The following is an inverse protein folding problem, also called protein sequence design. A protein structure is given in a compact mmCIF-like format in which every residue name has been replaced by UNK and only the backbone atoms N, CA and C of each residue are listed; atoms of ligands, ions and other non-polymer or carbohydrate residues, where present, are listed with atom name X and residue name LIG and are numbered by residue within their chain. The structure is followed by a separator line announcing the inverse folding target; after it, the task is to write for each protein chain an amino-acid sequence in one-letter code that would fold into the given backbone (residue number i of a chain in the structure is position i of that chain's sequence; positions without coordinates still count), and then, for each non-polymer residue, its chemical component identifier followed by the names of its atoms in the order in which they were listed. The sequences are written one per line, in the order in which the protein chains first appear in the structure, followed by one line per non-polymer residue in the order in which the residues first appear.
data_IF_077033946542
#
_entry.id   IF_077033946542
#
_cell.length_a   1.000
_cell.length_b   1.000
_cell.length_c   1.000
_cell.angle_alpha   90.00
_cell.angle_beta   90.00
_cell.angle_gamma   90.00
#
_symmetry.space_group_name_H-M   'P 1'
#
loop_
_entity.id
_entity.type
_entity.pdbx_description
1 polymer ?
#
# COMPACT_ATOMS: atom_id res chain seq x y z
N UNK A 1 7.51 -10.15 -11.04
CA UNK A 1 7.35 -8.25 -10.64
C UNK A 1 8.08 -7.15 -10.77
N UNK A 2 9.61 -7.43 -10.48
CA UNK A 2 10.40 -6.20 -10.46
C UNK A 2 10.35 -5.49 -11.70
N UNK A 3 10.68 -6.59 -13.08
CA UNK A 3 10.73 -6.03 -14.75
C UNK A 3 9.61 -5.35 -14.82
N UNK A 4 8.10 -5.88 -14.47
CA UNK A 4 7.05 -5.40 -14.71
C UNK A 4 6.55 -3.95 -13.93
N UNK A 5 7.24 -3.99 -12.49
CA UNK A 5 7.22 -2.40 -12.02
C UNK A 5 8.13 -1.58 -12.96
N UNK A 6 9.53 -1.97 -13.14
CA UNK A 6 10.17 -1.14 -13.80
C UNK A 6 9.43 -0.32 -15.13
N UNK A 7 8.77 -1.32 -15.75
CA UNK A 7 8.49 -0.95 -17.48
C UNK A 7 6.95 -0.33 -17.33
N UNK A 8 6.30 -0.14 -15.97
CA UNK A 8 5.52 0.55 -16.18
C UNK A 8 4.92 1.56 -14.69
N UNK A 9 6.42 2.00 -14.31
CA UNK A 9 6.34 2.95 -13.49
C UNK A 9 5.75 4.47 -13.75
N UNK A 10 4.71 4.87 -13.08
CA UNK A 10 4.45 6.40 -13.32
C UNK A 10 5.35 7.30 -13.10
N UNK A 11 5.17 8.72 -13.35
CA UNK A 11 6.03 9.68 -12.65
C UNK A 11 6.06 10.28 -11.45
N UNK A 12 7.12 10.19 -11.12
CA UNK A 12 7.78 10.31 -8.88
C UNK A 12 7.12 11.27 -8.69
N UNK A 13 6.28 10.87 -7.60
CA UNK A 13 5.41 11.78 -7.12
C UNK A 13 5.99 12.04 -5.58
N UNK A 14 5.62 13.29 -4.91
CA UNK A 14 6.10 13.02 -2.93
C UNK A 14 4.76 11.90 -2.59
N UNK A 15 5.36 11.17 -2.03
CA UNK A 15 5.17 9.80 -1.34
C UNK A 15 5.21 9.99 0.21
N UNK A 16 4.40 9.42 1.01
CA UNK A 16 4.14 9.63 2.62
C UNK A 16 4.75 8.09 3.10
N UNK A 17 4.84 6.98 2.40
CA UNK A 17 4.91 5.76 2.79
C UNK A 17 4.28 5.04 4.08
N UNK A 18 4.45 6.16 5.18
CA UNK A 18 4.28 5.47 6.72
C UNK A 18 2.52 5.67 6.85
N UNK A 19 1.63 6.06 5.75
CA UNK A 19 0.26 6.30 5.57
C UNK A 19 -0.50 5.20 7.09
N UNK A 20 -0.08 5.12 8.35
CA UNK A 20 -0.72 4.40 9.07
C UNK A 20 -1.67 5.36 9.82
N UNK A 21 -2.82 4.18 10.45
CA UNK A 21 -3.72 5.12 11.09
C UNK A 21 -3.29 6.55 12.18
N UNK A 22 -2.51 6.26 12.78
CA UNK A 22 -2.35 6.70 13.92
C UNK A 22 -1.84 8.19 13.34
N UNK A 23 -1.31 8.06 12.05
CA UNK A 23 -0.92 9.41 11.23
C UNK A 23 -2.00 10.76 10.35
N UNK A 24 -3.19 9.89 10.55
CA UNK A 24 -4.30 10.77 10.42
C UNK A 24 -4.94 11.67 11.41
N UNK A 25 -4.96 12.59 11.06
CA UNK A 25 -5.66 13.82 11.88
C UNK A 25 -7.16 14.52 11.75
N UNK A 26 -7.97 13.89 12.13
CA UNK A 26 -9.50 14.26 11.79
C UNK A 26 -9.81 15.34 12.62
N UNK A 27 -10.53 16.84 11.52
CA UNK A 27 -10.97 17.53 12.73
C UNK A 27 -12.30 18.01 12.38
N UNK A 28 -13.41 18.26 12.75
CA UNK A 28 -14.51 18.58 12.62
C UNK A 28 -14.96 19.83 12.88
N UNK A 29 -14.82 20.67 11.90
CA UNK A 29 -14.70 22.40 12.61
C UNK A 29 -16.22 22.51 12.96
N UNK A 30 -16.28 23.96 13.46
CA UNK A 30 -17.70 24.70 13.97
C UNK A 30 -19.13 24.46 12.90
N UNK A 31 -18.20 24.59 11.72
CA UNK A 31 -19.71 24.28 10.66
C UNK A 31 -19.82 22.94 10.16
N UNK A 32 -19.12 21.55 10.91
CA UNK A 32 -19.42 20.58 10.81
C UNK A 32 -18.85 20.22 9.28
N UNK A 33 -18.16 21.06 8.72
CA UNK A 33 -16.81 20.19 8.08
C UNK A 33 -15.63 19.56 7.82
N UNK A 34 -15.21 18.28 7.99
CA UNK A 34 -14.33 17.76 8.24
C UNK A 34 -13.04 17.61 7.44
N UNK A 35 -12.38 17.96 7.97
CA UNK A 35 -10.86 18.10 7.77
C UNK A 35 -10.07 17.11 7.80
N UNK A 36 -8.93 16.35 6.98
CA UNK A 36 -8.04 15.42 7.28
C UNK A 36 -6.37 16.21 7.12
N UNK A 37 -6.09 15.83 7.72
CA UNK A 37 -4.08 16.27 7.60
C UNK A 37 -3.38 14.96 8.04
N UNK A 38 -2.56 14.63 7.30
CA UNK A 38 -1.53 13.41 6.98
C UNK A 38 -0.19 14.21 8.21
N UNK A 39 0.17 13.31 8.64
CA UNK A 39 1.30 13.81 9.69
C UNK A 39 2.67 12.84 9.70
N UNK A 40 3.39 13.08 10.43
CA UNK A 40 4.73 12.32 10.37
C UNK A 40 5.15 11.76 8.97
N UNK A 41 5.79 12.82 8.38
CA UNK A 41 6.73 13.03 7.07
C UNK A 41 7.69 12.24 6.77
N UNK A 42 8.66 12.05 7.72
CA UNK A 42 9.99 11.22 7.94
C UNK A 42 10.07 10.17 7.06
N UNK A 43 9.33 9.69 6.51
CA UNK A 43 10.07 8.81 5.32
C UNK A 43 9.20 9.17 3.77
N UNK A 44 9.00 10.27 3.98
CA UNK A 44 8.51 11.03 2.38
C UNK A 44 9.38 10.92 1.57
N UNK A 45 9.26 10.03 0.50
CA UNK A 45 9.90 10.94 -0.73
C UNK A 45 9.36 10.50 -2.32
N UNK A 46 10.34 10.54 -3.12
CA UNK A 46 10.08 11.13 -4.40
C UNK A 46 10.15 9.36 -5.15
N UNK A 47 8.63 8.65 -5.68
CA UNK A 47 8.86 7.78 -6.04
C UNK A 47 7.55 7.31 -6.62
N UNK A 48 7.17 6.11 -7.10
CA UNK A 48 5.70 6.09 -7.65
C UNK A 48 4.29 6.07 -6.94
N UNK A 49 3.82 6.91 -6.74
CA UNK A 49 2.55 7.07 -6.46
C UNK A 49 1.75 6.37 -6.03
N UNK A 50 1.64 5.40 -6.59
CA UNK A 50 0.84 4.25 -6.16
C UNK A 50 1.46 2.76 -5.10
N UNK A 51 2.93 3.24 -4.63
CA UNK A 51 3.62 2.42 -3.39
C UNK A 51 2.80 3.08 -1.89
N UNK A 52 2.44 4.27 -2.10
CA UNK A 52 1.14 4.83 -0.83
C UNK A 52 -0.10 4.22 -0.92
N UNK A 53 -0.87 3.25 -1.88
CA UNK A 53 -1.68 2.80 -2.24
C UNK A 53 -1.82 1.57 -1.27
N UNK A 54 0.01 0.89 -1.54
CA UNK A 54 0.01 -0.47 -1.30
C UNK A 54 0.37 -0.15 0.47
N UNK A 55 1.13 0.91 0.97
CA UNK A 55 1.56 0.61 2.10
C UNK A 55 0.47 1.15 2.77
N UNK A 56 -0.79 2.01 2.81
CA UNK A 56 -1.83 2.12 3.10
C UNK A 56 -2.61 0.86 3.35
N UNK A 57 -3.10 0.16 2.82
CA UNK A 57 -3.57 -1.47 2.52
C UNK A 57 -2.76 -2.52 3.08
N UNK A 58 -1.27 -2.63 3.41
CA UNK A 58 -0.67 -3.62 4.39
C UNK A 58 -0.87 -3.06 5.92
N UNK A 59 -0.74 -1.65 6.11
CA UNK A 59 -1.00 -1.15 7.12
C UNK A 59 -2.68 -1.13 8.01
N UNK A 60 -3.17 -0.89 6.83
CA UNK A 60 -5.07 -1.48 7.51
C UNK A 60 -5.53 -2.51 7.69
N UNK A 61 -4.61 -3.69 6.79
CA UNK A 61 -5.02 -4.87 7.06
C UNK A 61 -5.94 -5.77 6.05
N UNK A 62 -6.00 -4.43 5.12
CA UNK A 62 -6.80 -4.82 3.93
C UNK A 62 -6.85 -6.32 3.16
N UNK A 63 -7.82 -6.78 3.23
CA UNK A 63 -8.29 -8.32 1.98
C UNK A 63 -8.23 -7.55 0.55
N UNK A 64 -8.54 -8.25 -0.53
CA UNK A 64 -8.02 -7.76 -1.82
C UNK A 64 -9.79 -7.15 -1.86
N UNK A 65 -10.54 -7.14 -1.56
CA UNK A 65 -12.13 -7.05 -1.74
C UNK A 65 -11.72 -5.24 -1.60
N UNK A 66 -11.08 -4.99 -0.26
CA UNK A 66 -10.76 -3.91 0.26
C UNK A 66 -10.13 -3.18 -0.19
N UNK A 67 -8.61 -3.98 -0.70
CA UNK A 67 -8.28 -3.20 -1.67
C UNK A 67 -8.26 -2.44 -2.68
N UNK A 68 -9.31 -3.24 -3.69
CA UNK A 68 -9.75 -3.06 -4.71
C UNK A 68 -10.54 -2.29 -4.59
N UNK A 69 -11.83 -2.40 -3.76
CA UNK A 69 -12.60 -0.77 -3.09
C UNK A 69 -11.32 0.32 -3.09
N UNK A 70 -10.59 0.48 -2.45
CA UNK A 70 -9.77 1.67 -2.12
C UNK A 70 -9.09 1.73 -3.37
N UNK A 71 -8.43 1.00 -4.54
CA UNK A 71 -8.04 1.53 -6.18
C UNK A 71 -9.06 2.18 -6.72
N UNK A 72 -10.35 1.44 -6.74
CA UNK A 72 -11.56 1.90 -7.76
C UNK A 72 -11.55 3.39 -6.84
N UNK A 73 -11.81 4.05 -5.46
CA UNK A 73 -11.79 5.20 -4.57
C UNK A 73 -10.90 6.38 -5.11
N UNK A 74 -9.69 5.51 -5.37
CA UNK A 74 -8.11 6.44 -5.57
C UNK A 74 -8.19 7.53 -7.20
N UNK A 75 -9.03 6.50 -8.20
CA UNK A 75 -8.93 6.47 -9.17
C UNK A 75 -10.57 7.41 -9.68
N UNK A 76 -11.73 7.17 -8.78
CA UNK A 76 -12.40 7.62 -9.05
C UNK A 76 -13.03 9.04 -10.06
N UNK A 77 -12.06 9.90 -9.89
CA UNK A 77 -12.22 11.29 -10.15
C UNK A 77 -11.31 11.17 -11.85
N UNK A 78 -9.84 10.35 -11.85
CA UNK A 78 -9.50 10.27 -13.21
C UNK A 78 -10.12 8.89 -14.08
N UNK A 79 -11.26 8.77 -14.06
CA UNK A 79 -11.89 7.73 -14.66
C UNK A 79 -11.54 6.17 -13.54
N UNK A 80 -11.44 5.20 -14.91
CA UNK A 80 -11.48 3.67 -13.86
C UNK A 80 -9.56 3.33 -13.86
N UNK A 81 -9.52 2.56 -12.74
CA UNK A 81 -8.09 1.89 -12.84
C UNK A 81 -7.85 0.77 -14.35
N UNK A 82 -7.49 0.95 -14.98
CA UNK A 82 -6.63 -0.13 -15.86
C UNK A 82 -6.15 -1.45 -15.16
N UNK A 83 -6.11 -2.33 -15.86
CA UNK A 83 -5.75 -3.63 -15.73
C UNK A 83 -4.46 -3.59 -15.38
N UNK A 84 -3.44 -2.90 -16.03
CA UNK A 84 -2.24 -2.69 -16.00
C UNK A 84 -1.52 -1.89 -14.50
N UNK A 85 -2.11 -0.67 -14.14
CA UNK A 85 -1.82 0.05 -13.04
C UNK A 85 -2.46 -1.10 -11.96
N UNK A 86 -3.28 -1.22 -11.89
CA UNK A 86 -3.78 -2.35 -10.94
C UNK A 86 -2.81 -3.42 -10.71
N UNK A 87 -2.27 -4.29 -11.81
CA UNK A 87 -1.45 -5.44 -11.55
C UNK A 87 -0.31 -5.10 -10.68
N UNK A 88 0.47 -3.40 -11.27
CA UNK A 88 1.55 -2.64 -10.53
C UNK A 88 1.17 -2.87 -9.20
N UNK A 89 0.04 -2.34 -9.00
CA UNK A 89 -0.40 -2.20 -7.41
C UNK A 89 -0.40 -3.60 -6.28
N UNK A 90 -0.76 -4.62 -7.08
CA UNK A 90 -0.81 -5.67 -6.35
C UNK A 90 0.47 -6.05 -6.54
N UNK A 91 1.50 -6.25 -7.15
CA UNK A 91 2.68 -6.18 -7.65
C UNK A 91 3.42 -5.03 -6.11
N UNK A 92 3.55 -4.16 -5.85
CA UNK A 92 3.99 -3.29 -5.13
C UNK A 92 3.24 -3.89 -3.29
N UNK A 93 2.39 -4.04 -3.21
CA UNK A 93 1.34 -4.65 -1.86
C UNK A 93 2.45 -5.88 -1.95
N UNK A 94 2.56 -7.07 -2.74
CA UNK A 94 3.32 -8.20 -2.26
C UNK A 94 4.93 -7.14 -2.29
N UNK A 95 5.30 -6.66 -2.66
CA UNK A 95 7.05 -6.61 -1.98
C UNK A 95 6.83 -5.58 -0.90
N UNK A 96 5.79 -4.72 -0.95
CA UNK A 96 6.19 -4.28 0.56
C UNK A 96 5.42 -5.18 1.95
N UNK A 97 4.71 -6.04 1.28
CA UNK A 97 4.17 -7.26 2.33
C UNK A 97 5.49 -8.11 2.83
N UNK A 98 6.06 -8.21 1.99
CA UNK A 98 7.48 -9.54 2.07
C UNK A 98 8.37 -8.27 2.58
N UNK A 99 8.46 -7.14 2.48
CA UNK A 99 9.51 -5.89 3.16
C UNK A 99 9.20 -5.90 4.39
N UNK A 100 7.95 -6.01 4.75
CA UNK A 100 7.65 -5.44 6.31
C UNK A 100 7.06 -6.64 6.88
N UNK A 101 7.47 -8.34 6.62
CA UNK A 101 7.55 -9.44 6.97
C UNK A 101 9.10 -9.44 7.34
N UNK A 102 9.81 -9.06 6.62
CA UNK A 102 11.91 -8.99 6.99
C UNK A 102 12.18 -7.73 8.11
N UNK A 103 11.12 -6.91 8.06
CA UNK A 103 11.70 -5.67 9.55
C UNK A 103 11.08 -6.38 10.61
N UNK A 104 9.33 -6.88 10.50
CA UNK A 104 8.59 -7.73 11.67
C UNK A 104 9.80 -8.67 12.81
N UNK A 105 10.72 -9.91 11.45
CA UNK A 105 11.73 -10.77 11.58
C UNK A 105 13.03 -9.91 12.37
N UNK A 106 13.42 -9.14 12.00
CA UNK A 106 14.77 -8.43 12.04
C UNK A 106 14.57 -7.89 13.64
N UNK A 107 13.14 -7.02 14.03
CA UNK A 107 12.56 -6.50 15.09
C UNK A 107 12.54 -7.76 15.85
N UNK A 108 11.91 -9.37 15.98
CA UNK A 108 11.89 -9.99 16.78
C UNK A 108 13.21 -10.40 17.42
N UNK A 109 14.25 -10.71 16.87
CA UNK A 109 15.66 -10.72 17.02
C UNK A 109 16.38 -9.77 18.05
N UNK A 110 15.88 -8.38 17.88
CA UNK A 110 15.82 -7.10 19.06
C UNK A 110 14.54 -7.44 20.15
N UNK A 111 14.25 -8.37 20.25
CA UNK A 111 13.26 -8.50 21.56
C UNK A 111 11.66 -7.77 21.21
N UNK A 112 11.24 -7.55 19.99
CA UNK A 112 10.01 -6.66 19.65
C UNK A 112 9.19 -7.92 19.40
N UNK A 113 7.81 -8.33 19.82
CA UNK A 113 6.97 -9.04 19.67
C UNK A 113 6.02 -8.44 18.86
N UNK A 114 5.35 -9.23 17.74
CA UNK A 114 4.31 -8.56 16.83
C UNK A 114 3.18 -9.78 16.82
N UNK A 115 3.43 -10.51 17.30
CA UNK A 115 2.54 -11.60 17.35
C UNK A 115 1.96 -12.16 15.91
N UNK A 116 0.55 -12.18 15.58
CA UNK A 116 0.23 -12.48 13.96
C UNK A 116 0.21 -11.65 12.88
N UNK A 117 0.84 -9.88 13.31
CA UNK A 117 1.12 -9.39 12.06
C UNK A 117 2.00 -9.55 10.54
N UNK A 118 3.09 -10.37 11.86
CA UNK A 118 4.16 -10.50 11.03
C UNK A 118 3.67 -11.37 9.59
N UNK A 119 2.97 -12.44 9.97
CA UNK A 119 2.34 -13.20 9.48
C UNK A 119 1.60 -13.08 8.59
N UNK A 120 0.51 -11.96 8.73
CA UNK A 120 -0.27 -11.33 7.99
C UNK A 120 0.55 -10.57 7.05
N UNK A 121 1.60 -9.83 7.48
CA UNK A 121 2.75 -9.21 6.45
C UNK A 121 3.34 -10.35 5.50
N UNK A 122 3.38 -11.36 6.09
CA UNK A 122 4.21 -12.70 4.65
C UNK A 122 3.22 -12.89 3.88
N UNK A 123 1.92 -12.66 4.52
CA UNK A 123 0.25 -13.48 3.38
C UNK A 123 0.22 -12.59 2.27
N UNK A 124 0.35 -11.42 2.68
CA UNK A 124 0.13 -10.16 1.52
C UNK A 124 1.33 -10.48 0.29
N UNK A 125 2.34 -10.62 0.58
CA UNK A 125 3.58 -11.12 -0.03
C UNK A 125 3.84 -12.15 -0.83
N UNK A 126 2.80 -13.30 -0.23
CA UNK A 126 2.57 -14.46 -1.05
C UNK A 126 1.31 -14.23 -2.06
N UNK A 127 0.16 -13.62 -1.44
CA UNK A 127 -1.03 -13.91 -2.01
C UNK A 127 -1.07 -12.96 -3.28
N UNK A 128 -0.96 -11.33 -2.46
CA UNK A 128 -0.57 -10.71 -3.90
C UNK A 128 0.67 -10.38 -4.77
N UNK A 129 1.51 -11.59 -4.79
CA UNK A 129 2.17 -12.05 -5.78
C UNK A 129 1.71 -12.76 -6.67
N UNK A 130 0.26 -13.86 -5.81
CA UNK A 130 0.11 -15.06 -6.98
C UNK A 130 -1.61 -14.12 -7.91
N UNK A 131 -1.93 -13.12 -7.00
CA UNK A 131 -2.76 -12.22 -7.79
C UNK A 131 -2.37 -11.21 -8.73
N UNK A 132 -1.36 -10.72 -8.88
CA UNK A 132 -0.42 -9.97 -10.09
C UNK A 132 0.11 -10.37 -11.16
N UNK A 133 0.19 -12.08 -10.75
CA UNK A 133 0.95 -13.31 -11.94
C UNK A 133 -0.65 -13.12 -12.86
N UNK A 134 -1.17 -13.90 -11.96
CA UNK A 134 -2.64 -14.24 -12.79
C UNK A 134 -3.50 -12.93 -13.09
N UNK A 135 -2.96 -11.46 -12.95
CA UNK A 135 -3.62 -10.43 -13.99
C UNK A 135 -2.94 -10.28 -15.06
N UNK A 136 -1.45 -9.83 -14.86
CA UNK A 136 -0.09 -10.17 -15.93
C UNK A 136 -0.50 -11.29 -16.87
N UNK A 137 -0.93 -11.93 -16.37
CA UNK A 137 -1.58 -13.44 -17.72
C UNK A 137 -2.23 -13.05 -18.87
N UNK A 138 -3.27 -12.25 -18.15
CA UNK A 138 -4.20 -11.71 -18.80
C UNK A 138 -3.79 -10.50 -19.99
N UNK A 139 -2.55 -9.84 -19.67
CA UNK A 139 -2.40 -8.44 -20.32
C UNK A 139 -1.97 -8.77 -21.42
#
# INVERSE_FOLDING_TARGET
MRSFIEEHKCEFQLTHIDAVSDNFLFDIGTTGELSVQLTDWEYAGMQDKHVDIAMFAIYSMYDKTQLDYLIDLYFAEEGECDMVTRAKIYCYVAACGLLWSNWCEYKRHLGVEFGEYSLYQYRYGKDFYRYAEALIAKL
#
